data_IF_681113690676
#
_entry.id   IF_681113690676
#
_cell.length_a   1.000
_cell.length_b   1.000
_cell.length_c   1.000
_cell.angle_alpha   90.00
_cell.angle_beta   90.00
_cell.angle_gamma   90.00
#
_symmetry.space_group_name_H-M   'P 1'
#
loop_
_entity.id
_entity.type
_entity.pdbx_description
1 polymer ?
#
# COMPACT_ATOMS: atom_id res chain seq x y z
N UNK A 1 -12.52 -15.88 9.75
CA UNK A 1 -12.56 -14.29 9.32
C UNK A 1 -12.39 -14.60 7.82
N UNK A 2 -13.59 -13.59 7.19
CA UNK A 2 -13.45 -13.76 5.69
C UNK A 2 -12.68 -12.65 5.07
N UNK A 3 -11.74 -12.82 4.06
CA UNK A 3 -10.49 -11.87 3.12
C UNK A 3 -11.77 -10.36 3.13
N UNK A 4 -12.78 -10.62 3.04
CA UNK A 4 -13.19 -9.13 2.68
C UNK A 4 -12.93 -8.17 3.90
N UNK A 5 -13.51 -9.40 4.95
CA UNK A 5 -13.86 -8.22 6.33
C UNK A 5 -12.51 -7.81 7.00
N UNK A 6 -10.88 -8.44 6.61
CA UNK A 6 -9.83 -8.26 6.47
C UNK A 6 -9.51 -6.74 5.81
N UNK A 7 -9.99 -6.61 4.54
CA UNK A 7 -9.98 -6.28 3.60
C UNK A 7 -10.54 -4.47 3.85
N UNK A 8 -11.54 -4.68 4.51
CA UNK A 8 -12.81 -3.70 5.02
C UNK A 8 -12.53 -2.95 6.20
N UNK A 9 -12.27 -3.40 6.75
CA UNK A 9 -11.18 -3.03 8.53
C UNK A 9 -9.90 -2.52 8.30
N UNK A 10 -9.18 -2.63 7.43
CA UNK A 10 -8.04 -2.21 6.46
C UNK A 10 -8.20 -0.82 6.03
N UNK A 11 -9.36 -0.92 5.35
CA UNK A 11 -9.36 -0.10 5.06
C UNK A 11 -10.20 1.48 5.37
N UNK A 12 -11.05 1.11 6.89
CA UNK A 12 -11.58 2.00 7.40
C UNK A 12 -10.84 2.76 8.40
N UNK A 13 -9.52 1.76 8.33
CA UNK A 13 -8.09 2.12 9.84
C UNK A 13 -7.35 3.17 8.82
N UNK A 14 -7.51 2.78 7.33
CA UNK A 14 -6.72 4.74 6.40
C UNK A 14 -7.53 5.64 6.28
N UNK A 15 -9.13 5.64 6.49
CA UNK A 15 -9.50 6.70 6.69
C UNK A 15 -9.23 7.22 8.28
N UNK A 16 -8.74 7.20 9.40
CA UNK A 16 -8.16 7.42 10.85
C UNK A 16 -7.36 8.71 10.14
N UNK A 17 -7.06 9.88 10.63
CA UNK A 17 -6.24 10.89 10.89
C UNK A 17 -5.01 10.40 11.04
N UNK A 18 -4.86 9.87 11.95
CA UNK A 18 -3.74 8.64 12.70
C UNK A 18 -2.76 8.49 11.46
N UNK A 19 -3.59 7.66 10.63
CA UNK A 19 -2.52 6.91 9.40
C UNK A 19 -2.41 8.19 8.15
N UNK A 20 -3.54 9.20 7.76
CA UNK A 20 -2.88 10.51 7.07
C UNK A 20 -1.59 10.93 8.01
N UNK A 21 -1.55 11.16 8.90
CA UNK A 21 -0.49 12.29 9.58
C UNK A 21 0.97 11.31 9.23
N UNK A 22 0.89 9.83 9.86
CA UNK A 22 1.84 8.80 10.03
C UNK A 22 2.17 9.05 7.72
N UNK A 23 1.54 8.86 7.26
CA UNK A 23 1.61 8.93 5.70
C UNK A 23 2.54 9.86 5.37
N UNK A 24 1.79 11.82 5.68
CA UNK A 24 2.10 13.19 5.22
C UNK A 24 3.76 13.21 5.56
N UNK A 25 4.31 12.43 7.16
CA UNK A 25 5.64 12.18 7.56
C UNK A 25 6.49 12.13 6.85
N UNK A 26 5.88 10.45 6.66
CA UNK A 26 6.99 9.57 5.72
C UNK A 26 7.21 9.78 4.27
N UNK A 27 5.86 10.65 3.93
CA UNK A 27 6.24 10.96 2.53
C UNK A 27 7.26 12.30 2.08
N UNK A 28 7.68 13.33 3.29
CA UNK A 28 8.39 14.26 3.04
C UNK A 28 9.55 13.53 2.73
N UNK A 29 10.04 12.33 3.56
CA UNK A 29 11.26 11.78 3.19
C UNK A 29 11.67 11.15 2.27
N UNK A 30 10.66 10.67 1.32
CA UNK A 30 10.38 10.32 -0.25
C UNK A 30 10.27 10.99 -1.23
N UNK A 31 10.65 10.99 -2.22
CA UNK A 31 10.90 12.07 -3.57
C UNK A 31 9.51 10.82 -4.49
N UNK A 32 9.67 9.90 -3.98
CA UNK A 32 8.64 8.86 -4.93
C UNK A 32 7.21 8.94 -4.27
N UNK A 33 6.96 9.89 -2.75
CA UNK A 33 5.87 9.60 -2.44
C UNK A 33 4.98 11.22 -3.02
N UNK A 34 6.46 12.12 -2.81
CA UNK A 34 5.86 13.39 -2.62
C UNK A 34 4.49 14.10 -3.77
N UNK A 35 3.95 13.46 -4.56
CA UNK A 35 2.82 13.51 -5.59
C UNK A 35 2.07 13.12 -5.13
N UNK A 36 2.04 12.14 -3.71
CA UNK A 36 0.77 11.84 -3.70
C UNK A 36 0.19 12.38 -1.84
N UNK A 37 -1.05 13.00 -2.12
CA UNK A 37 -1.31 13.80 -1.00
C UNK A 37 -2.23 13.44 -0.02
N UNK A 38 -2.61 11.75 -0.02
CA UNK A 38 -3.33 10.68 0.68
C UNK A 38 -2.34 9.48 0.44
N UNK A 39 -2.92 8.74 1.24
CA UNK A 39 -2.37 7.27 1.29
C UNK A 39 -3.25 6.28 0.16
N UNK A 40 -4.75 6.84 0.19
CA UNK A 40 -5.57 6.28 -1.20
C UNK A 40 -4.91 6.89 -1.97
N UNK A 41 -4.77 7.69 -2.55
CA UNK A 41 -3.95 8.24 -3.69
C UNK A 41 -2.78 7.59 -4.16
N UNK A 42 -1.98 7.59 -3.16
CA UNK A 42 -0.77 6.07 -3.26
C UNK A 42 -1.36 4.66 -3.77
N UNK A 43 -2.04 4.49 -3.13
CA UNK A 43 -2.48 2.44 -3.42
C UNK A 43 -3.17 2.78 -4.66
N UNK A 44 -3.87 4.14 -5.22
CA UNK A 44 -4.97 3.59 -6.12
C UNK A 44 -3.73 3.73 -7.33
N UNK A 45 -2.75 4.49 -7.53
CA UNK A 45 -1.16 4.68 -7.91
C UNK A 45 -0.90 2.88 -8.05
N UNK A 46 -0.20 2.92 -7.19
CA UNK A 46 -0.02 0.74 -6.99
C UNK A 46 -0.83 0.16 -7.65
N UNK A 47 -2.42 -0.07 -7.52
CA UNK A 47 -3.06 -0.61 -8.44
C UNK A 47 -3.12 -0.29 -9.79
N UNK A 48 -2.89 0.76 -10.37
CA UNK A 48 -3.36 0.92 -12.01
C UNK A 48 -2.11 -0.07 -12.86
N UNK A 49 -3.05 -0.37 -13.67
CA UNK A 49 -2.55 -1.19 -15.02
C UNK A 49 -1.82 -0.95 -16.13
N UNK A 50 -0.96 -0.86 -15.98
CA UNK A 50 -0.09 -0.01 -17.61
C UNK A 50 0.85 -0.60 -17.71
N UNK A 51 2.08 -0.81 -19.01
CA UNK A 51 3.13 -1.39 -19.46
C UNK A 51 4.49 0.06 -18.69
N UNK A 52 3.47 1.02 -18.60
CA UNK A 52 3.79 2.45 -18.47
C UNK A 52 3.89 2.23 -16.18
N UNK A 53 5.06 2.90 -15.85
CA UNK A 53 5.31 2.59 -14.53
C UNK A 53 6.11 1.35 -13.43
N UNK A 54 5.98 0.50 -14.33
CA UNK A 54 7.12 -0.26 -13.36
C UNK A 54 7.99 0.03 -12.43
N UNK A 55 8.68 0.79 -13.03
CA UNK A 55 9.97 1.52 -12.40
C UNK A 55 9.64 2.59 -11.37
N UNK A 56 8.52 3.08 -11.64
CA UNK A 56 7.83 3.95 -10.36
C UNK A 56 7.03 3.78 -9.38
N UNK A 57 5.88 2.89 -9.62
CA UNK A 57 5.43 1.89 -8.61
C UNK A 57 6.72 0.98 -7.81
N UNK A 58 7.85 0.70 -8.19
CA UNK A 58 8.55 -0.42 -7.28
C UNK A 58 9.32 0.85 -6.15
N UNK A 59 9.48 2.33 -6.94
CA UNK A 59 9.81 3.20 -5.64
C UNK A 59 9.66 3.77 -5.10
N UNK A 60 8.15 3.62 -5.50
CA UNK A 60 6.87 3.98 -4.50
C UNK A 60 6.72 3.05 -3.31
N UNK A 61 7.18 1.58 -3.77
CA UNK A 61 6.84 0.39 -2.74
C UNK A 61 7.69 0.31 -2.53
N UNK A 62 9.33 0.45 -2.86
CA UNK A 62 10.15 1.09 -2.02
C UNK A 62 10.34 2.31 -0.59
N UNK A 63 9.59 2.89 -1.18
CA UNK A 63 9.82 3.61 0.11
C UNK A 63 8.95 3.30 0.86
N UNK A 64 7.45 3.01 0.78
CA UNK A 64 7.06 2.37 1.89
C UNK A 64 7.16 0.96 2.72
N UNK A 65 8.23 0.39 2.27
CA UNK A 65 9.13 -0.31 2.89
C UNK A 65 10.08 -0.17 3.67
N UNK A 66 10.89 0.82 3.14
CA UNK A 66 11.78 1.51 4.18
C UNK A 66 10.89 2.43 5.62
N UNK A 67 9.85 2.78 5.11
CA UNK A 67 9.07 3.62 6.29
C UNK A 67 8.37 2.28 7.24
N UNK A 68 7.84 1.18 6.87
CA UNK A 68 7.70 0.40 7.64
C UNK A 68 8.88 0.03 8.24
N UNK A 69 10.20 -0.42 8.07
CA UNK A 69 11.13 -0.74 8.74
C UNK A 69 11.47 0.27 9.81
N UNK A 70 11.36 1.53 9.70
CA UNK A 70 11.73 2.63 10.47
C UNK A 70 10.89 2.65 11.98
N UNK A 71 10.21 1.94 12.36
CA UNK A 71 9.45 2.00 13.51
C UNK A 71 7.67 2.25 13.64
N UNK A 72 6.94 2.68 12.41
CA UNK A 72 5.88 2.68 11.98
C UNK A 72 5.10 1.65 11.56
N UNK A 73 6.08 0.37 11.77
CA UNK A 73 5.84 -0.25 10.70
C UNK A 73 4.37 -1.30 10.52
N UNK A 74 3.18 -0.80 11.60
CA UNK A 74 2.05 -1.28 11.32
C UNK A 74 1.14 -0.44 10.55
N UNK A 75 1.29 0.78 10.39
CA UNK A 75 0.81 1.59 9.52
C UNK A 75 1.27 1.28 7.84
N UNK A 76 2.33 1.61 7.36
CA UNK A 76 2.66 1.19 6.11
C UNK A 76 2.74 -0.57 5.66
N UNK A 77 3.04 -1.06 6.69
CA UNK A 77 2.54 -2.93 6.46
C UNK A 77 1.12 -2.75 6.02
N UNK A 78 0.10 -2.17 6.96
CA UNK A 78 -0.98 -1.81 6.14
C UNK A 78 -1.45 -1.46 5.51
N UNK A 79 -0.95 -0.40 4.20
CA UNK A 79 -1.28 0.35 3.42
C UNK A 79 -0.53 -1.19 2.09
N UNK A 80 0.37 -1.46 2.02
CA UNK A 80 1.18 -2.40 0.94
C UNK A 80 0.52 -3.96 1.21
N UNK A 81 -0.08 -4.04 2.20
CA UNK A 81 -1.14 -5.28 2.49
C UNK A 81 -2.41 -4.91 1.27
N UNK A 82 -2.98 -3.43 1.29
CA UNK A 82 -4.03 -3.04 0.45
C UNK A 82 -3.52 -3.13 -0.54
N UNK A 83 -2.37 -2.04 -0.89
CA UNK A 83 -2.18 -2.37 -2.14
C UNK A 83 -1.66 -3.61 -3.04
N UNK A 84 -1.40 -4.79 -2.31
CA UNK A 84 -0.66 -6.10 -2.99
C UNK A 84 -1.72 -6.56 -3.01
N UNK A 85 -2.77 -6.74 -1.81
CA UNK A 85 -3.86 -7.95 -1.30
C UNK A 85 -4.74 -8.88 -2.79
N UNK A 86 -4.70 -7.47 -3.66
CA UNK A 86 -5.70 -7.99 -4.68
C UNK A 86 -4.74 -9.01 -5.66
N UNK A 87 -3.61 -8.63 -5.62
CA UNK A 87 -2.85 -9.33 -6.85
C UNK A 87 -2.51 -10.84 -5.98
N UNK A 88 -2.36 -11.17 -5.03
CA UNK A 88 -2.07 -11.58 -3.54
C UNK A 88 -3.23 -12.59 -3.78
N UNK A 89 -4.17 -12.25 -4.11
CA UNK A 89 -5.73 -13.27 -4.20
C UNK A 89 -5.45 -13.72 -5.90
N UNK A 90 -4.69 -13.08 -6.73
CA UNK A 90 -4.96 -13.34 -7.92
C UNK A 90 -4.25 -14.74 -8.37
N UNK A 91 -3.05 -14.47 -8.09
CA UNK A 91 -1.95 -15.18 -7.72
C UNK A 91 -2.57 -16.67 -7.05
N UNK A 92 -2.82 -16.96 -5.61
CA UNK A 92 -3.00 -17.49 -4.90
C UNK A 92 -4.83 -18.46 -5.88
N UNK A 93 -5.65 -17.67 -6.73
CA UNK A 93 -6.66 -18.46 -7.71
C UNK A 93 -5.90 -19.24 -8.95
N UNK A 94 -4.39 -18.36 -8.95
CA UNK A 94 -3.88 -19.07 -10.18
C UNK A 94 -3.39 -20.62 -9.72
N UNK A 95 -2.60 -20.37 -8.56
CA UNK A 95 -2.06 -21.60 -7.95
C UNK A 95 -3.53 -23.24 -7.86
N UNK A 96 -2.98 -23.93 -9.23
CA UNK A 96 -4.06 -24.88 -8.74
C UNK A 96 -3.35 -25.87 -7.75
N UNK A 97 -4.38 -26.30 -6.92
CA UNK A 97 -3.50 -27.83 -5.61
C UNK A 97 -2.89 -28.30 -6.34
N UNK A 98 -1.46 -28.57 -6.42
CA UNK A 98 -0.99 -29.75 -6.76
C UNK A 98 -1.39 -31.03 -6.05
#
# INVERSE_FOLDING_TARGET
MRLETVRHALAQRLRSQETHRTFLAGRDRHAALAEFDTPDAAIAFLNRRGPDGCQARSAVTAAMIAEAQRGEGSTWSALLMLAYFPGLLRIRATMKPS
#
